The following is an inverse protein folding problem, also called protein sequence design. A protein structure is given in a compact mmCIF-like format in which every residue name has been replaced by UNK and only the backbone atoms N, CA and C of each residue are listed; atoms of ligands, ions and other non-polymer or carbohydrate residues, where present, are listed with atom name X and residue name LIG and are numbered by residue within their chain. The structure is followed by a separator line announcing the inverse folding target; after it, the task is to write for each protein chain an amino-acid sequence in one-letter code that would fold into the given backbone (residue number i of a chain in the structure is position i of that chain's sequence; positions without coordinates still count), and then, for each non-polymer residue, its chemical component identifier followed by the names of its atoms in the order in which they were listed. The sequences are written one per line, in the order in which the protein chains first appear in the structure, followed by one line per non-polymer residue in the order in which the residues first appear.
data_IF_157935771048
#
_entry.id   IF_157935771048
#
_cell.length_a   1.000
_cell.length_b   1.000
_cell.length_c   1.000
_cell.angle_alpha   90.00
_cell.angle_beta   90.00
_cell.angle_gamma   90.00
#
_symmetry.space_group_name_H-M   'P 1'
#
loop_
_entity.id
_entity.type
_entity.pdbx_description
1 polymer ?
#
# COMPACT_ATOMS: atom_id res chain seq x y z
N UNK A 1 -22.47 7.65 3.34
CA UNK A 1 -21.89 6.18 3.60
C UNK A 1 -20.17 7.67 3.74
N UNK A 2 -19.33 6.99 4.55
CA UNK A 2 -17.66 7.38 4.82
C UNK A 2 -16.68 7.03 3.78
N UNK A 3 -16.01 7.71 3.07
CA UNK A 3 -14.91 7.14 2.23
C UNK A 3 -14.05 6.22 2.71
N UNK A 4 -13.75 5.11 2.29
CA UNK A 4 -12.50 4.44 1.84
C UNK A 4 -11.10 4.17 1.00
N UNK A 5 -10.28 4.29 0.90
CA UNK A 5 -9.52 4.71 0.52
C UNK A 5 -8.28 3.94 0.60
N UNK A 6 -7.51 2.60 -0.32
CA UNK A 6 -6.33 2.48 -0.42
C UNK A 6 -5.33 2.95 -1.28
N UNK A 7 -3.98 3.50 -0.50
CA UNK A 7 -2.86 3.78 -1.15
C UNK A 7 -2.27 2.77 -1.06
N UNK A 8 -1.61 2.54 -2.70
CA UNK A 8 -0.63 1.42 -3.06
C UNK A 8 0.54 2.53 -3.46
N UNK A 9 1.96 1.15 -3.58
CA UNK A 9 2.77 1.65 -4.96
C UNK A 9 4.07 0.39 -3.89
N UNK A 10 4.79 1.50 -4.37
CA UNK A 10 5.94 0.68 -4.11
C UNK A 10 6.88 0.52 -3.04
N UNK A 11 7.69 0.17 -2.32
CA UNK A 11 8.41 0.90 -1.30
C UNK A 11 8.98 2.05 -1.60
N UNK A 12 9.10 2.95 -0.24
CA UNK A 12 9.38 4.24 -0.25
C UNK A 12 9.17 5.30 -0.87
N UNK A 13 7.81 5.39 -1.65
CA UNK A 13 6.65 6.51 -2.43
C UNK A 13 6.18 7.21 -1.28
N UNK A 14 6.27 7.25 0.22
CA UNK A 14 5.67 8.01 0.79
C UNK A 14 4.19 6.98 1.37
N UNK A 15 3.65 5.94 1.05
CA UNK A 15 2.01 5.57 1.22
C UNK A 15 1.67 6.02 2.56
N UNK A 16 2.47 5.97 3.51
CA UNK A 16 1.91 5.90 5.29
C UNK A 16 1.96 7.20 5.61
N UNK A 17 3.05 7.88 5.07
CA UNK A 17 3.01 9.53 5.15
C UNK A 17 1.85 10.22 4.68
N UNK A 18 1.46 9.71 3.59
CA UNK A 18 0.25 10.33 2.64
C UNK A 18 -0.89 9.83 3.47
N UNK A 19 -0.98 8.23 3.68
CA UNK A 19 -2.65 7.96 4.05
C UNK A 19 -2.57 9.04 5.24
N UNK A 20 -1.78 8.82 6.60
CA UNK A 20 -1.93 9.63 8.01
C UNK A 20 -1.94 11.27 7.96
N UNK A 21 -1.33 11.95 6.61
CA UNK A 21 -1.72 12.96 6.22
C UNK A 21 -3.38 13.15 5.55
N UNK A 22 -3.83 12.24 4.85
CA UNK A 22 -4.96 12.35 4.33
C UNK A 22 -5.76 11.93 5.76
N UNK A 23 -5.88 11.05 6.06
CA UNK A 23 -6.96 10.41 7.42
C UNK A 23 -6.84 12.20 8.57
N UNK A 24 -6.10 12.88 8.61
CA UNK A 24 -6.48 14.38 9.21
C UNK A 24 -7.20 14.73 8.56
N UNK A 25 -7.80 14.74 7.19
CA UNK A 25 -8.33 15.77 6.84
C UNK A 25 -10.09 15.49 7.10
N UNK A 26 -9.94 14.39 7.68
CA UNK A 26 -11.41 13.70 7.77
C UNK A 26 -11.93 14.24 9.60
N UNK A 27 -13.06 14.57 9.93
CA UNK A 27 -13.50 15.01 11.15
C UNK A 27 -13.58 13.37 12.16
N UNK A 28 -13.26 12.07 11.17
CA UNK A 28 -13.77 10.94 12.35
C UNK A 28 -12.94 9.73 10.73
N UNK A 29 -11.99 9.59 10.95
CA UNK A 29 -11.52 8.50 10.28
C UNK A 29 -10.18 7.45 11.08
N UNK A 30 -9.64 6.53 10.26
CA UNK A 30 -8.85 5.79 10.84
C UNK A 30 -7.78 5.30 9.58
N UNK A 31 -6.32 5.14 9.89
CA UNK A 31 -5.63 4.95 9.50
C UNK A 31 -4.62 3.71 9.26
N UNK A 32 -5.13 2.44 8.32
CA UNK A 32 -4.75 1.28 8.64
C UNK A 32 -3.31 0.91 7.67
N UNK A 33 -2.74 0.77 8.69
CA UNK A 33 -0.60 0.14 7.73
C UNK A 33 -0.97 -1.14 7.82
N UNK A 34 -0.74 -1.70 6.74
CA UNK A 34 -1.34 -3.17 6.49
C UNK A 34 0.10 -4.14 7.04
N UNK A 35 1.22 -3.25 6.28
CA UNK A 35 2.75 -3.94 7.37
C UNK A 35 2.70 -4.34 9.04
N UNK A 36 2.03 -3.08 9.72
CA UNK A 36 1.83 -3.30 10.83
C UNK A 36 1.09 -4.60 11.33
N UNK A 37 -0.12 -4.98 10.28
CA UNK A 37 -0.68 -5.62 10.89
C UNK A 37 -0.55 -7.21 10.71
N UNK A 38 1.07 -7.14 9.36
CA UNK A 38 1.38 -8.53 9.29
C UNK A 38 2.60 -8.27 10.43
N UNK A 39 3.47 -7.40 11.13
CA UNK A 39 4.09 -7.36 11.64
C UNK A 39 3.50 -7.79 13.28
N UNK A 40 1.86 -7.86 13.77
CA UNK A 40 1.90 -8.75 14.59
C UNK A 40 1.64 -9.87 14.81
N UNK A 41 2.35 -10.84 14.07
CA UNK A 41 2.86 -12.22 13.77
C UNK A 41 3.82 -12.23 14.63
N UNK A 42 4.15 -12.83 16.15
CA UNK A 42 5.13 -12.75 16.95
C UNK A 42 5.80 -13.56 16.17
N UNK A 43 5.76 -14.84 16.11
CA UNK A 43 6.18 -15.90 15.49
C UNK A 43 6.22 -16.89 14.25
N UNK A 44 7.38 -16.77 13.62
CA UNK A 44 6.87 -17.20 12.20
C UNK A 44 6.52 -16.13 11.10
N UNK A 45 6.62 -15.12 11.39
CA UNK A 45 6.18 -14.08 10.34
C UNK A 45 7.59 -13.99 9.23
N UNK A 46 7.20 -14.03 8.07
CA UNK A 46 7.63 -13.99 6.89
C UNK A 46 7.71 -13.01 5.80
N UNK A 47 8.47 -12.27 5.97
CA UNK A 47 8.82 -10.81 5.00
C UNK A 47 9.01 -11.11 3.35
N UNK A 48 8.41 -10.39 2.59
CA UNK A 48 8.67 -10.31 1.41
C UNK A 48 9.85 -10.43 1.28
N UNK A 49 10.32 -11.31 0.28
CA UNK A 49 11.53 -11.08 0.04
C UNK A 49 11.87 -12.19 -1.84
N UNK A 50 12.87 -12.53 -2.17
CA UNK A 50 13.21 -13.35 -3.43
C UNK A 50 12.62 -13.83 -3.76
N UNK A 51 11.58 -15.25 -2.54
CA UNK A 51 11.34 -16.05 -2.88
C UNK A 51 9.34 -15.68 -2.37
N UNK A 52 8.92 -15.99 -3.12
CA UNK A 52 7.01 -15.75 -2.73
C UNK A 52 7.22 -17.11 -2.36
N UNK A 53 7.09 -18.12 -1.29
CA UNK A 53 6.38 -18.84 -0.93
C UNK A 53 4.98 -19.05 -0.41
N UNK A 54 4.27 -20.42 -0.17
CA UNK A 54 3.32 -20.22 0.07
C UNK A 54 2.89 -19.98 1.27
N UNK A 55 3.93 -19.89 2.25
CA UNK A 55 3.80 -19.37 3.75
C UNK A 55 3.51 -17.90 3.49
N UNK A 56 4.29 -16.82 2.83
CA UNK A 56 4.17 -15.65 2.67
C UNK A 56 2.79 -15.03 1.97
N UNK A 57 2.43 -15.79 0.89
CA UNK A 57 1.12 -15.67 0.46
C UNK A 57 0.34 -15.51 1.04
N UNK A 58 0.04 -16.93 2.06
CA UNK A 58 -1.19 -17.10 3.42
C UNK A 58 -0.74 -15.61 4.02
N UNK A 59 0.57 -15.23 4.80
CA UNK A 59 0.39 -14.44 5.55
C UNK A 59 -0.07 -13.07 4.94
N UNK A 60 0.26 -12.68 3.90
CA UNK A 60 -0.37 -11.74 3.42
C UNK A 60 -1.58 -11.19 3.29
N UNK A 61 -3.01 -12.71 2.61
CA UNK A 61 -3.60 -12.79 2.27
C UNK A 61 -4.55 -12.87 3.77
N UNK A 62 -4.08 -13.71 5.19
CA UNK A 62 -4.18 -12.98 6.29
C UNK A 62 -4.62 -11.95 6.64
N UNK A 63 -3.21 -11.06 6.64
CA UNK A 63 -3.34 -9.54 6.83
C UNK A 63 -4.12 -8.86 6.17
N UNK A 64 -4.58 -9.14 5.31
CA UNK A 64 -5.60 -8.04 4.23
C UNK A 64 -7.29 -8.43 4.14
N UNK A 65 -7.07 -10.18 4.55
CA UNK A 65 -8.73 -10.22 5.08
C UNK A 65 -8.71 -9.68 6.61
N UNK A 66 -8.31 -9.68 7.51
CA UNK A 66 -8.13 -8.67 9.10
C UNK A 66 -8.43 -7.71 8.23
N UNK A 67 -8.01 -6.63 7.42
CA UNK A 67 -7.78 -5.40 7.37
C UNK A 67 -9.35 -5.12 6.42
N UNK A 68 -9.67 -5.92 5.68
CA UNK A 68 -11.19 -5.76 5.03
C UNK A 68 -12.00 -5.93 6.27
N UNK A 69 -12.14 -6.47 7.20
CA UNK A 69 -13.09 -7.27 8.85
C UNK A 69 -12.80 -5.55 9.17
N UNK A 70 -11.50 -4.90 9.36
CA UNK A 70 -11.69 -4.06 10.10
C UNK A 70 -12.50 -2.75 9.22
N UNK A 71 -11.68 -2.42 7.53
CA UNK A 71 -12.63 -1.53 7.09
C UNK A 71 -13.94 -1.46 7.14
N UNK A 72 -14.33 -2.83 7.62
CA UNK A 72 -16.12 -3.12 7.15
C UNK A 72 -16.64 -2.60 8.56
N UNK A 73 -15.61 -2.78 9.44
CA UNK A 73 -16.52 -2.56 10.46
C UNK A 73 -16.35 -0.93 11.10
N UNK A 74 -14.91 -0.26 11.10
CA UNK A 74 -14.95 1.03 11.17
C UNK A 74 -15.79 2.38 10.08
N UNK A 75 -16.14 1.31 8.88
CA UNK A 75 -16.89 2.18 7.90
C UNK A 75 -18.57 2.48 8.17
N UNK A 76 -18.43 0.79 8.38
CA UNK A 76 -20.17 0.92 9.26
C UNK A 76 -20.31 1.83 10.54
N UNK A 77 -19.33 2.61 10.79
CA UNK A 77 -19.78 3.06 12.78
C UNK A 77 -19.12 4.59 12.21
N UNK A 78 -19.33 5.11 10.71
CA UNK A 78 -19.22 6.39 10.15
C UNK A 78 -17.75 6.90 10.00
N UNK A 79 -16.70 6.09 10.07
CA UNK A 79 -15.29 6.12 9.93
C UNK A 79 -15.02 6.65 8.63
N UNK A 80 -14.14 7.71 7.87
CA UNK A 80 -13.32 7.70 6.69
C UNK A 80 -12.23 6.62 7.23
N UNK A 81 -12.02 5.32 6.01
CA UNK A 81 -10.86 4.53 6.26
C UNK A 81 -9.81 5.07 5.07
N UNK A 82 -8.72 4.79 5.78
CA UNK A 82 -7.51 4.65 4.60
C UNK A 82 -6.87 3.90 4.62
N UNK A 83 -6.66 2.80 4.40
CA UNK A 83 -5.19 1.58 4.16
C UNK A 83 -4.29 2.34 3.11
N UNK A 84 -3.17 1.74 3.84
CA UNK A 84 -2.00 1.41 3.27
C UNK A 84 -1.41 0.40 3.04
N UNK A 85 -1.19 -0.16 1.40
CA UNK A 85 -0.28 -1.65 1.42
C UNK A 85 0.48 -1.30 0.28
N UNK A 86 1.74 -1.99 0.05
CA UNK A 86 2.55 -2.13 -0.69
C UNK A 86 1.78 -2.61 -1.85
N UNK A 87 2.45 -2.45 -3.02
CA UNK A 87 2.18 -2.96 -4.89
C UNK A 87 2.50 -4.33 -4.68
N UNK A 88 1.37 -5.01 -4.86
CA UNK A 88 1.77 -6.79 -4.78
C UNK A 88 1.77 -7.35 -6.07
N UNK A 89 2.70 -7.69 -6.88
CA UNK A 89 3.01 -8.03 -7.98
C UNK A 89 2.19 -9.44 -8.53
N UNK A 90 2.21 -9.98 -7.41
CA UNK A 90 1.58 -11.43 -7.84
C UNK A 90 0.05 -11.29 -7.49
N UNK A 91 -0.66 -10.69 -6.60
CA UNK A 91 -2.05 -10.75 -6.32
C UNK A 91 -3.01 -9.75 -7.07
N UNK A 92 -1.71 -8.37 -7.61
CA UNK A 92 -2.39 -7.18 -7.84
C UNK A 92 -3.65 -6.71 -6.43
N UNK A 93 -3.20 -6.97 -5.57
CA UNK A 93 -4.34 -6.65 -4.60
C UNK A 93 -5.71 -7.30 -4.65
N UNK A 94 -5.93 -8.53 -4.84
CA UNK A 94 -7.36 -9.11 -5.51
C UNK A 94 -7.91 -9.50 -3.83
N UNK A 95 -7.13 -9.43 -3.47
CA UNK A 95 -7.63 -10.21 -1.90
C UNK A 95 -8.54 -8.80 -1.37
N UNK A 96 -8.51 -7.44 -1.91
CA UNK A 96 -9.50 -6.21 -1.77
C UNK A 96 -10.50 -6.17 -2.16
N UNK A 97 -11.21 -7.58 -3.14
CA UNK A 97 -11.57 -7.20 -4.16
C UNK A 97 -13.22 -6.98 -3.53
N UNK A 98 -13.57 -7.66 -2.45
CA UNK A 98 -15.18 -7.32 -1.64
C UNK A 98 -14.95 -5.88 -1.54
N UNK A 99 -14.26 -4.70 -0.99
CA UNK A 99 -13.95 -3.79 -0.66
C UNK A 99 -14.11 -3.04 -2.28
N UNK A 100 -13.22 -3.26 -3.36
CA UNK A 100 -13.28 -2.68 -4.83
C UNK A 100 -15.10 -2.65 -5.21
N UNK A 101 -15.91 -3.67 -4.65
CA UNK A 101 -17.34 -3.08 -4.92
C UNK A 101 -17.93 -2.31 -4.42
N UNK A 102 -17.64 -1.62 -3.32
CA UNK A 102 -18.00 -0.80 -2.35
C UNK A 102 -18.16 0.80 -3.13
N UNK A 103 -19.27 1.88 -3.22
CA UNK A 103 -19.51 2.62 -3.88
C UNK A 103 -18.55 3.82 -3.38
N UNK A 104 -18.35 3.84 -2.48
CA UNK A 104 -17.26 4.82 -1.81
C UNK A 104 -15.51 4.30 -1.55
N UNK A 105 -15.63 3.37 -2.20
CA UNK A 105 -14.33 2.99 -2.50
C UNK A 105 -13.56 4.22 -3.65
N UNK A 106 -12.13 4.85 -3.22
CA UNK A 106 -11.21 5.00 -4.28
C UNK A 106 -9.84 3.85 -3.75
N UNK A 107 -9.24 3.91 -4.93
CA UNK A 107 -7.81 2.98 -5.51
C UNK A 107 -7.08 3.99 -5.91
N UNK A 108 -5.88 4.12 -4.68
CA UNK A 108 -4.77 5.39 -5.43
C UNK A 108 -3.72 4.78 -5.48
N UNK A 109 -3.05 4.71 -6.38
CA UNK A 109 -1.42 4.37 -7.14
C UNK A 109 -0.89 5.77 -6.57
N UNK A 110 0.14 5.50 -5.56
CA UNK A 110 1.35 6.47 -5.44
C UNK A 110 2.13 6.38 -6.75
N UNK A 111 2.81 6.91 -7.78
CA UNK A 111 3.97 6.58 -8.27
C UNK A 111 4.76 7.53 -9.31
N UNK A 112 5.58 8.47 -7.72
CA UNK A 112 6.81 9.43 -8.42
C UNK A 112 7.62 8.51 -9.35
N UNK A 113 8.57 8.91 -10.26
CA UNK A 113 9.48 8.77 -10.64
C UNK A 113 10.52 7.81 -9.82
N UNK A 114 11.20 6.66 -9.83
CA UNK A 114 11.89 5.53 -9.10
C UNK A 114 12.74 6.10 -8.61
N UNK A 115 13.88 7.23 -9.37
CA UNK A 115 15.22 7.79 -8.88
C UNK A 115 14.30 8.46 -7.13
N UNK A 116 13.38 9.11 -7.43
CA UNK A 116 12.90 9.77 -5.87
C UNK A 116 12.65 8.84 -4.94
N UNK A 117 11.88 7.49 -5.40
CA UNK A 117 11.71 6.46 -4.32
C UNK A 117 13.30 5.53 -3.74
N UNK A 118 13.96 5.64 -4.64
CA UNK A 118 15.36 5.11 -4.40
C UNK A 118 16.03 6.13 -3.73
N UNK A 119 16.11 7.53 -3.41
CA UNK A 119 16.28 8.56 -2.97
C UNK A 119 16.06 8.29 -1.38
N UNK A 120 14.53 8.44 -0.94
CA UNK A 120 14.03 8.36 0.09
C UNK A 120 13.99 7.27 0.46
N UNK A 121 14.66 5.87 -0.20
CA UNK A 121 14.63 4.59 0.72
C UNK A 121 16.19 5.15 1.12
N UNK A 122 17.30 5.54 0.28
CA UNK A 122 18.75 5.17 0.86
C UNK A 122 18.97 6.45 2.03
N UNK A 123 17.81 7.57 1.73
CA UNK A 123 17.90 8.44 3.23
C UNK A 123 17.10 8.06 4.59
N UNK A 124 16.10 7.13 4.29
CA UNK A 124 15.45 6.34 5.20
C UNK A 124 16.42 5.07 5.83
N UNK A 125 16.88 4.69 4.91
CA UNK A 125 17.56 3.10 5.57
C UNK A 125 18.96 3.41 5.98
N UNK A 126 19.53 4.45 5.13
CA UNK A 126 20.90 4.15 4.90
C UNK A 126 21.76 3.42 4.16
N UNK A 127 23.12 3.53 3.74
CA UNK A 127 23.73 2.58 2.84
C UNK A 127 23.93 1.18 3.36
N UNK A 128 23.51 -0.01 2.66
CA UNK A 128 23.70 -1.49 3.60
C UNK A 128 22.61 -2.36 2.52
N UNK A 129 22.65 -3.24 3.58
CA UNK A 129 21.67 -4.52 3.25
C UNK A 129 20.17 -4.28 3.26
N UNK A 130 19.83 -3.61 4.35
CA UNK A 130 18.69 -3.17 4.28
C UNK A 130 17.63 -1.93 3.20
N UNK A 131 18.84 -1.32 2.37
CA UNK A 131 18.14 -0.22 1.44
C UNK A 131 18.61 -0.80 -0.09
N UNK A 132 19.80 -2.09 -0.02
CA UNK A 132 19.76 -2.88 -1.35
C UNK A 132 18.22 -3.85 -1.21
N UNK A 133 17.77 -4.53 -0.11
CA UNK A 133 16.93 -5.37 -0.24
C UNK A 133 15.52 -4.36 -0.62
N UNK A 134 15.47 -3.13 -0.17
CA UNK A 134 14.49 -2.30 -0.43
C UNK A 134 14.30 -1.86 -1.87
N UNK A 135 15.63 -1.49 -2.39
CA UNK A 135 16.01 -1.34 -3.65
C UNK A 135 15.28 -2.20 -4.61
N UNK A 136 15.69 -3.53 -4.07
CA UNK A 136 15.15 -4.89 -5.01
C UNK A 136 13.78 -4.71 -5.51
N UNK A 137 12.96 -4.69 -4.35
CA UNK A 137 11.62 -4.10 -4.13
C UNK A 137 11.14 -3.06 -4.99
N UNK A 138 11.61 -2.09 -5.02
CA UNK A 138 11.65 -0.70 -5.81
C UNK A 138 11.67 -0.96 -7.23
N UNK A 139 12.75 -2.17 -7.85
CA UNK A 139 12.61 -2.25 -9.01
C UNK A 139 11.84 -3.25 -9.26
N UNK A 140 11.60 -4.14 -8.93
CA UNK A 140 10.64 -4.90 -9.50
C UNK A 140 9.37 -4.13 -9.57
N UNK A 141 8.46 -3.33 -8.61
CA UNK A 141 6.92 -2.62 -8.76
C UNK A 141 7.56 -1.67 -9.66
N UNK A 142 8.45 -0.87 -9.92
CA UNK A 142 8.10 -0.38 -11.19
C UNK A 142 8.62 -1.16 -12.44
N UNK A 143 9.33 -2.00 -12.52
CA UNK A 143 9.14 -2.91 -13.81
C UNK A 143 7.84 -3.25 -14.28
N UNK A 144 7.06 -3.94 -13.21
CA UNK A 144 5.70 -4.32 -13.33
C UNK A 144 4.80 -2.86 -13.88
N UNK A 145 4.72 -1.93 -12.83
CA UNK A 145 3.66 -0.47 -13.23
C UNK A 145 4.01 0.00 -13.99
N UNK A 146 5.17 0.19 -14.80
CA UNK A 146 5.36 0.75 -16.05
C UNK A 146 4.51 0.00 -16.99
N UNK A 147 4.27 -0.25 -17.48
CA UNK A 147 3.69 -1.50 -18.11
C UNK A 147 1.77 -1.49 -17.96
N UNK A 148 1.59 -1.52 -16.53
CA UNK A 148 0.61 -1.56 -15.88
C UNK A 148 -0.34 -0.58 -15.66
N UNK A 149 0.12 0.57 -15.60
CA UNK A 149 -0.65 2.01 -15.20
C UNK A 149 -1.63 1.94 -16.07
N UNK A 150 -1.71 2.49 -17.09
CA UNK A 150 -2.74 2.71 -18.35
C UNK A 150 -3.95 1.74 -18.21
N UNK A 151 -3.73 0.45 -17.75
CA UNK A 151 -4.47 -0.68 -17.39
C UNK A 151 -5.53 -0.38 -16.11
N UNK A 152 -4.87 -0.11 -15.40
CA UNK A 152 -5.20 0.09 -13.88
C UNK A 152 -6.32 1.79 -13.84
N UNK A 153 -5.39 2.60 -14.87
CA UNK A 153 -6.34 4.08 -14.43
C UNK A 153 -7.64 3.39 -15.89
N UNK A 154 -7.59 2.16 -16.19
CA UNK A 154 -8.69 1.57 -16.98
C UNK A 154 -10.12 1.22 -15.82
N UNK A 155 -9.46 0.20 -15.21
CA UNK A 155 -9.98 0.02 -13.74
C UNK A 155 -10.43 1.02 -12.55
N UNK A 156 -10.45 2.12 -12.81
CA UNK A 156 -10.43 3.15 -11.80
C UNK A 156 -9.20 3.30 -11.11
N UNK A 157 -8.24 2.68 -10.80
CA UNK A 157 -7.35 3.62 -10.40
C UNK A 157 -6.85 4.96 -10.04
N UNK A 158 -6.61 5.88 -9.34
CA UNK A 158 -6.33 6.79 -9.87
C UNK A 158 -4.59 7.05 -9.61
N UNK A 159 -3.97 7.22 -10.29
CA UNK A 159 -2.61 7.52 -9.97
C UNK A 159 -2.27 8.79 -10.19
N UNK A 160 -0.99 9.10 -8.76
CA UNK A 160 -0.83 10.34 -8.44
C UNK A 160 0.90 10.40 -8.61
N UNK A 161 1.36 11.09 -9.42
CA UNK A 161 2.46 11.17 -9.39
C UNK A 161 2.77 12.44 -8.35
N UNK A 162 4.02 11.85 -7.39
CA UNK A 162 4.49 12.54 -6.45
C UNK A 162 5.51 13.19 -6.24
N UNK A 163 6.57 12.63 -7.69
CA UNK A 163 7.73 13.50 -7.58
C UNK A 163 8.14 14.81 -7.00
N UNK A 164 7.79 15.21 -7.28
CA UNK A 164 7.80 16.71 -6.83
C UNK A 164 6.79 17.49 -5.82
N UNK A 165 6.43 16.46 -4.92
CA UNK A 165 5.37 16.51 -3.61
C UNK A 165 5.65 16.65 -2.64
N UNK A 166 5.50 17.13 -1.67
CA UNK A 166 5.53 17.47 -0.07
C UNK A 166 4.40 16.97 0.14
N UNK A 167 3.94 16.53 1.58
CA UNK A 167 2.60 16.08 2.34
C UNK A 167 1.89 17.38 2.71
N UNK A 168 2.83 18.49 2.84
CA UNK A 168 2.36 19.76 3.86
C UNK A 168 1.35 19.99 2.75
#
# INVERSE_FOLDING_TARGET
MADIFLLAGAPAVGKSTTARALAKQFPKSVHIPVDTIREMVISGVIHPGGNWDQGLIEQLKLARENVTQMVISYNKAGFTVVIDDFWDTNSLLLEYSRLFQEPNMHKVLLFPDQRVADERNLKRSGPGDISEYIAGGIRIVYGHLQTEVPNLERQGWIVVDTTDKNVD
#
